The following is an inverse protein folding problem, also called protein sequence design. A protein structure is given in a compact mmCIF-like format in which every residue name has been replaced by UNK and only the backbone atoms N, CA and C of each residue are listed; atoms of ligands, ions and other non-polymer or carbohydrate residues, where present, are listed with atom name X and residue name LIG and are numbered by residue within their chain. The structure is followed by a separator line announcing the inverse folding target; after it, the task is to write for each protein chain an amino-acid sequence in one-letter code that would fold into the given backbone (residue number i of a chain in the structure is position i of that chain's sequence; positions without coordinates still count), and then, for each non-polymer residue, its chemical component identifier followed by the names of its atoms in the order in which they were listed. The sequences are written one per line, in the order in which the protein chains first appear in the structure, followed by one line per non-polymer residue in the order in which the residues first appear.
data_IF_697786897640
#
_entry.id   IF_697786897640
#
_cell.length_a   1.000
_cell.length_b   1.000
_cell.length_c   1.000
_cell.angle_alpha   90.00
_cell.angle_beta   90.00
_cell.angle_gamma   90.00
#
_symmetry.space_group_name_H-M   'P 1'
#
loop_
_entity.id
_entity.type
_entity.pdbx_description
1 polymer ?
#
# COMPACT_ATOMS: atom_id res chain seq x y z
N UNK A 1 -11.73 -13.09 -7.29
CA UNK A 1 -12.39 -12.93 -5.63
C UNK A 1 -11.98 -13.58 -4.64
N UNK A 2 -10.78 -13.01 -3.67
CA UNK A 2 -10.01 -13.60 -2.31
C UNK A 2 -11.05 -12.81 -1.29
N UNK A 3 -11.04 -13.52 -0.20
CA UNK A 3 -11.31 -13.06 1.23
C UNK A 3 -10.17 -12.06 1.61
N UNK A 4 -9.83 -10.79 1.83
CA UNK A 4 -9.10 -10.37 2.38
C UNK A 4 -9.43 -9.25 3.34
N UNK A 5 -8.72 -9.43 4.69
CA UNK A 5 -8.93 -8.56 5.87
C UNK A 5 -10.28 -8.21 6.26
N UNK A 6 -11.21 -9.38 5.94
CA UNK A 6 -12.48 -9.22 6.74
C UNK A 6 -13.23 -8.55 5.44
N UNK A 7 -12.51 -8.51 4.13
CA UNK A 7 -13.64 -8.32 3.20
C UNK A 7 -13.51 -8.85 1.94
N UNK A 8 -14.07 -8.63 0.15
CA UNK A 8 -13.51 -9.45 -0.40
C UNK A 8 -12.80 -8.45 -1.63
N UNK A 9 -11.99 -8.92 -2.25
CA UNK A 9 -11.40 -8.58 -3.12
C UNK A 9 -11.63 -8.84 -4.49
N UNK A 10 -12.39 -7.72 -5.43
CA UNK A 10 -12.82 -8.65 -6.71
C UNK A 10 -11.93 -7.58 -7.47
N UNK A 11 -11.17 -8.77 -8.40
CA UNK A 11 -10.61 -8.56 -9.50
C UNK A 11 -9.92 -9.39 -10.51
N UNK A 12 -8.95 -9.08 -11.39
CA UNK A 12 -8.55 -8.00 -12.04
C UNK A 12 -9.10 -7.81 -13.50
N UNK A 13 -8.86 -6.42 -13.60
CA UNK A 13 -8.79 -6.13 -14.98
C UNK A 13 -7.37 -6.10 -15.79
N UNK A 14 -7.54 -5.99 -17.43
CA UNK A 14 -6.34 -6.31 -17.91
C UNK A 14 -6.56 -5.31 -19.56
N UNK A 15 -6.12 -3.92 -19.32
CA UNK A 15 -6.36 -3.07 -19.96
C UNK A 15 -5.11 -2.41 -20.82
N UNK A 16 -5.31 -2.17 -21.91
CA UNK A 16 -3.84 -1.02 -22.31
C UNK A 16 -4.11 -0.02 -22.05
N UNK A 17 -3.27 0.71 -21.03
CA UNK A 17 -2.55 2.59 -20.35
C UNK A 17 -2.01 3.19 -20.97
N UNK A 18 -2.38 4.71 -21.71
CA UNK A 18 -2.39 5.52 -21.82
C UNK A 18 -2.36 6.56 -20.83
N UNK A 19 -1.12 7.13 -20.14
CA UNK A 19 -1.44 8.36 -19.54
C UNK A 19 -0.24 8.28 -18.36
N UNK A 20 -0.36 9.35 -17.73
CA UNK A 20 1.18 9.52 -16.38
C UNK A 20 1.01 7.90 -15.77
N UNK A 21 2.11 7.84 -15.17
CA UNK A 21 2.21 6.89 -13.96
C UNK A 21 2.73 7.10 -12.97
N UNK A 22 2.74 8.61 -12.65
CA UNK A 22 2.56 9.46 -11.22
C UNK A 22 0.87 8.64 -10.44
N UNK A 23 -0.15 9.09 -11.11
CA UNK A 23 -1.65 8.17 -10.56
C UNK A 23 -1.99 7.52 -11.43
N UNK A 24 -2.83 6.36 -11.27
CA UNK A 24 -3.17 5.48 -12.04
C UNK A 24 -4.96 4.84 -11.42
N UNK A 25 -5.67 5.92 -11.24
CA UNK A 25 -6.98 6.00 -10.89
C UNK A 25 -7.17 4.51 -11.33
N UNK A 26 -8.29 3.94 -10.27
CA UNK A 26 -9.14 2.54 -10.46
C UNK A 26 -10.58 3.66 -11.60
N UNK A 27 -10.66 3.26 -12.68
CA UNK A 27 -11.54 3.78 -13.55
C UNK A 27 -12.77 3.08 -13.50
N UNK A 28 -13.89 4.35 -13.85
CA UNK A 28 -15.14 3.52 -13.65
C UNK A 28 -16.16 2.35 -14.45
N UNK A 29 -15.24 2.23 -15.45
CA UNK A 29 -16.03 1.65 -16.36
C UNK A 29 -14.88 0.05 -15.83
N UNK A 30 -14.13 -0.35 -15.13
CA UNK A 30 -13.34 -0.98 -14.49
C UNK A 30 -13.89 -1.45 -13.21
N UNK A 31 -14.34 -0.67 -12.73
CA UNK A 31 -15.59 -0.74 -11.37
C UNK A 31 -17.00 -1.53 -12.32
N UNK A 32 -17.33 -1.14 -13.18
CA UNK A 32 -18.63 -1.20 -13.83
C UNK A 32 -18.56 -3.02 -14.09
N UNK A 33 -17.50 -3.14 -14.94
CA UNK A 33 -16.55 -4.33 -15.35
C UNK A 33 -17.19 -5.37 -14.74
N UNK A 34 -16.40 -5.49 -13.34
CA UNK A 34 -16.20 -6.06 -12.00
C UNK A 34 -17.23 -6.61 -11.38
N UNK A 35 -18.39 -5.33 -11.33
CA UNK A 35 -19.62 -5.44 -10.53
C UNK A 35 -20.39 -6.12 -11.78
N UNK A 36 -20.76 -6.45 -12.85
CA UNK A 36 -21.50 -7.01 -13.70
C UNK A 36 -21.18 -8.13 -13.50
N UNK A 37 -20.04 -8.76 -13.69
CA UNK A 37 -19.47 -10.07 -13.78
C UNK A 37 -19.96 -10.84 -11.90
N UNK A 38 -19.29 -9.80 -11.23
CA UNK A 38 -19.71 -10.70 -10.14
C UNK A 38 -21.05 -10.73 -9.74
N UNK A 39 -22.36 -9.76 -9.90
CA UNK A 39 -23.58 -9.79 -10.08
C UNK A 39 -23.84 -10.88 -10.85
N UNK A 40 -23.99 -11.11 -12.12
CA UNK A 40 -24.28 -12.01 -12.98
C UNK A 40 -23.61 -13.63 -12.40
N UNK A 41 -22.45 -13.82 -12.13
CA UNK A 41 -21.91 -15.30 -11.49
C UNK A 41 -22.69 -15.55 -10.33
N UNK A 42 -22.99 -14.79 -9.07
CA UNK A 42 -23.17 -14.86 -8.13
C UNK A 42 -24.77 -14.94 -7.39
N UNK A 43 -25.35 -14.05 -8.69
CA UNK A 43 -27.18 -13.45 -8.65
C UNK A 43 -27.18 -12.70 -7.46
N UNK A 44 -26.13 -11.72 -7.02
CA UNK A 44 -26.23 -10.92 -6.11
C UNK A 44 -26.64 -9.38 -7.25
N UNK A 45 -26.77 -7.68 -6.03
CA UNK A 45 -26.97 -6.47 -6.69
C UNK A 45 -26.06 -5.60 -6.04
N UNK A 46 -24.74 -6.44 -6.02
CA UNK A 46 -23.86 -5.16 -5.23
C UNK A 46 -23.86 -3.76 -6.62
N UNK A 47 -23.36 -2.81 -6.03
CA UNK A 47 -23.74 -1.52 -6.51
C UNK A 47 -22.41 -0.54 -6.01
N UNK A 48 -21.84 0.04 -6.62
CA UNK A 48 -20.81 1.39 -6.16
C UNK A 48 -20.57 1.87 -4.51
N UNK A 49 -22.06 2.05 -4.32
CA UNK A 49 -21.89 2.19 -2.69
C UNK A 49 -21.59 1.39 -1.79
N UNK A 50 -21.52 -0.18 -2.41
CA UNK A 50 -21.26 -1.39 -1.94
C UNK A 50 -19.73 -1.63 -1.41
N UNK A 51 -18.66 -0.83 -2.19
CA UNK A 51 -17.41 -0.77 -2.21
C UNK A 51 -17.01 -0.18 -1.10
N UNK A 52 -15.87 -0.83 -0.21
CA UNK A 52 -15.30 0.07 0.16
C UNK A 52 -13.75 0.88 0.15
N UNK A 53 -13.28 0.58 -1.42
CA UNK A 53 -12.57 1.08 -2.04
C UNK A 53 -11.96 0.68 -2.71
N UNK A 54 -11.47 1.73 -3.99
CA UNK A 54 -10.82 0.58 -5.12
C UNK A 54 -9.07 1.08 -5.33
N UNK A 55 -8.62 0.50 -6.61
CA UNK A 55 -7.34 0.68 -6.76
C UNK A 55 -7.01 -0.07 -8.07
N UNK A 56 -5.81 0.57 -8.56
CA UNK A 56 -4.93 0.27 -9.85
C UNK A 56 -3.41 0.22 -9.82
N UNK A 57 -3.53 -0.41 -11.24
CA UNK A 57 -1.76 0.05 -10.99
C UNK A 57 -1.38 -0.98 -12.42
N UNK A 58 -0.43 -0.46 -13.05
CA UNK A 58 -0.03 -0.94 -14.64
C UNK A 58 0.95 -2.29 -14.38
N UNK A 59 0.90 -2.89 -15.18
CA UNK A 59 1.59 -4.04 -15.02
C UNK A 59 3.32 -3.59 -16.24
N UNK A 60 4.44 -4.04 -15.30
CA UNK A 60 5.51 -3.22 -16.34
C UNK A 60 5.96 -4.63 -17.24
N UNK A 61 5.71 -4.53 -18.47
CA UNK A 61 5.33 -5.51 -19.66
C UNK A 61 6.42 -5.42 -20.45
N UNK A 62 7.55 -6.44 -20.86
CA UNK A 62 8.66 -6.31 -22.02
C UNK A 62 8.15 -6.51 -23.56
N UNK A 63 7.74 -5.41 -24.34
CA UNK A 63 7.64 -5.60 -25.64
C UNK A 63 8.74 -5.68 -26.52
N UNK A 64 8.56 -6.35 -27.31
CA UNK A 64 9.44 -7.36 -28.20
C UNK A 64 9.76 -6.30 -29.67
N UNK A 65 9.18 -5.15 -29.40
CA UNK A 65 9.17 -4.27 -30.25
C UNK A 65 8.19 -4.15 -31.58
N UNK A 66 7.76 -5.12 -31.69
CA UNK A 66 6.50 -5.73 -32.18
C UNK A 66 5.13 -5.29 -32.49
N UNK A 67 4.36 -4.13 -33.10
CA UNK A 67 3.18 -4.06 -32.32
C UNK A 67 2.19 -4.82 -32.81
N UNK A 68 2.32 -5.56 -33.83
CA UNK A 68 1.11 -6.55 -34.06
C UNK A 68 1.51 -8.08 -33.10
N UNK A 69 2.47 -7.98 -32.08
CA UNK A 69 2.17 -9.40 -30.92
C UNK A 69 1.94 -8.76 -29.38
N UNK A 70 0.99 -7.73 -29.40
CA UNK A 70 0.59 -7.52 -28.60
C UNK A 70 0.33 -8.73 -27.49
N UNK A 71 0.20 -9.70 -28.10
CA UNK A 71 -0.31 -10.95 -27.46
C UNK A 71 0.67 -11.77 -26.27
N UNK A 72 2.27 -11.51 -26.09
CA UNK A 72 2.81 -12.53 -26.03
C UNK A 72 3.60 -11.78 -25.08
N UNK A 73 3.74 -10.80 -24.55
CA UNK A 73 4.65 -10.19 -24.15
C UNK A 73 5.24 -10.86 -22.86
N UNK A 74 6.84 -11.16 -22.93
CA UNK A 74 6.92 -12.36 -21.93
C UNK A 74 6.78 -11.50 -20.32
N UNK A 75 6.50 -12.36 -19.28
CA UNK A 75 6.46 -11.89 -18.17
C UNK A 75 7.20 -12.26 -17.08
N UNK A 76 8.75 -12.65 -17.87
CA UNK A 76 10.32 -12.87 -16.97
C UNK A 76 11.16 -11.63 -17.20
N UNK A 77 11.54 -12.11 -15.80
CA UNK A 77 12.79 -11.05 -15.38
C UNK A 77 13.72 -10.85 -16.68
N UNK A 78 14.08 -10.04 -16.92
CA UNK A 78 15.27 -9.81 -18.06
C UNK A 78 16.32 -8.74 -17.28
N UNK A 79 17.40 -9.42 -17.28
CA UNK A 79 18.81 -8.30 -16.64
C UNK A 79 19.25 -7.71 -18.19
N UNK A 80 19.62 -6.46 -18.48
CA UNK A 80 20.63 -6.06 -19.35
C UNK A 80 21.52 -5.45 -18.87
N UNK A 81 22.87 -4.92 -19.52
CA UNK A 81 23.53 -4.19 -19.03
C UNK A 81 24.15 -3.38 -20.11
N UNK A 82 24.55 -1.89 -20.37
CA UNK A 82 24.76 -0.98 -20.88
C UNK A 82 26.09 -1.31 -21.12
N UNK A 83 26.83 -0.63 -21.99
CA UNK A 83 28.07 -0.25 -22.38
C UNK A 83 28.80 1.02 -21.41
N UNK A 84 27.99 1.34 -20.39
CA UNK A 84 28.73 2.45 -19.38
C UNK A 84 28.09 1.72 -18.14
N UNK A 85 28.08 0.19 -18.14
CA UNK A 85 27.86 -0.95 -16.71
C UNK A 85 27.20 -0.08 -16.30
N UNK A 86 25.69 0.08 -16.72
CA UNK A 86 24.71 0.37 -15.80
C UNK A 86 24.09 -0.69 -16.08
N UNK A 87 23.36 -1.50 -14.72
CA UNK A 87 22.78 -3.00 -14.75
C UNK A 87 21.08 -2.41 -14.43
N UNK A 88 20.24 -3.13 -15.20
CA UNK A 88 18.77 -3.00 -15.29
C UNK A 88 18.38 -4.26 -14.97
N UNK A 89 16.94 -4.03 -14.61
CA UNK A 89 16.18 -5.73 -14.25
C UNK A 89 14.76 -4.91 -14.72
N UNK A 90 14.21 -6.07 -15.52
CA UNK A 90 12.63 -5.13 -15.84
C UNK A 90 11.97 -6.61 -15.82
N UNK A 91 10.30 -6.39 -15.76
CA UNK A 91 9.27 -7.42 -16.32
C UNK A 91 10.05 -8.42 -14.50
N UNK A 92 9.23 -9.64 -14.79
CA UNK A 92 9.05 -10.60 -13.30
C UNK A 92 7.45 -10.09 -12.76
N UNK A 93 7.61 -10.90 -11.67
CA UNK A 93 6.53 -11.24 -11.13
C UNK A 93 7.29 -10.56 -9.50
N UNK A 94 5.74 -10.17 -8.55
CA UNK A 94 6.32 -10.33 -7.04
C UNK A 94 6.51 -11.50 -6.43
N UNK A 95 6.13 -12.48 -7.07
CA UNK A 95 6.56 -13.91 -6.31
C UNK A 95 7.94 -14.27 -6.87
N UNK A 96 8.98 -13.45 -7.85
CA UNK A 96 10.04 -13.73 -8.12
C UNK A 96 11.14 -13.02 -7.83
N UNK A 97 10.35 -11.98 -6.69
CA UNK A 97 11.57 -10.42 -6.52
C UNK A 97 12.65 -11.14 -5.85
N UNK A 98 12.92 -12.56 -5.59
CA UNK A 98 14.00 -12.21 -4.66
C UNK A 98 15.17 -13.00 -5.46
N UNK A 99 14.46 -14.08 -6.31
CA UNK A 99 15.21 -14.29 -7.78
C UNK A 99 16.02 -13.23 -9.14
N UNK A 100 15.36 -12.43 -8.37
CA UNK A 100 15.32 -11.21 -9.62
C UNK A 100 16.19 -10.37 -8.68
N UNK A 101 16.82 -10.47 -7.65
CA UNK A 101 17.39 -9.32 -6.76
C UNK A 101 18.23 -10.21 -6.36
N UNK A 102 18.74 -11.51 -6.27
CA UNK A 102 19.79 -12.33 -6.47
C UNK A 102 20.65 -12.17 -7.90
N UNK A 103 19.98 -12.26 -9.08
CA UNK A 103 20.23 -11.99 -11.02
C UNK A 103 20.98 -10.80 -10.59
N UNK A 104 20.50 -9.62 -10.08
CA UNK A 104 21.15 -8.43 -10.29
C UNK A 104 22.44 -8.48 -9.10
N UNK A 105 22.24 -8.82 -8.16
CA UNK A 105 23.77 -8.71 -6.99
C UNK A 105 24.83 -9.88 -7.88
N UNK A 106 24.18 -10.77 -8.37
CA UNK A 106 25.24 -11.76 -8.64
C UNK A 106 26.18 -11.45 -10.10
N UNK A 107 25.28 -10.75 -10.72
CA UNK A 107 26.27 -9.67 -11.87
C UNK A 107 26.86 -8.82 -11.46
N UNK A 108 27.10 -8.26 -10.39
CA UNK A 108 27.28 -7.14 -9.68
C UNK A 108 28.91 -8.17 -9.34
N UNK A 109 28.65 -9.12 -8.23
CA UNK A 109 29.64 -9.62 -8.05
C UNK A 109 30.57 -10.27 -8.69
N UNK A 110 30.44 -10.65 -9.57
CA UNK A 110 30.87 -11.01 -11.07
C UNK A 110 31.52 -9.92 -11.34
N UNK A 111 31.37 -9.17 -12.28
CA UNK A 111 31.67 -8.28 -12.27
C UNK A 111 33.25 -7.42 -11.03
N UNK A 112 33.31 -7.60 -9.72
CA UNK A 112 33.98 -7.30 -8.84
C UNK A 112 35.11 -7.97 -8.82
N UNK A 113 34.76 -9.34 -9.33
CA UNK A 113 35.64 -10.17 -9.22
C UNK A 113 35.91 -11.00 -7.89
N UNK A 114 34.76 -11.06 -7.32
CA UNK A 114 33.95 -11.37 -5.66
C UNK A 114 33.68 -12.54 -5.84
N UNK A 115 34.43 -12.96 -4.51
CA UNK A 115 33.64 -14.59 -4.56
C UNK A 115 31.76 -13.92 -3.25
N UNK A 116 31.11 -13.95 -3.47
CA UNK A 116 29.93 -13.76 -2.59
C UNK A 116 28.54 -14.64 -2.63
N UNK A 117 28.65 -15.50 -2.47
CA UNK A 117 27.42 -16.66 -2.61
C UNK A 117 26.33 -16.06 -1.96
N UNK A 118 25.10 -15.70 -2.57
CA UNK A 118 23.92 -15.15 -2.17
C UNK A 118 22.97 -16.38 -1.06
N UNK A 119 22.73 -15.98 0.19
CA UNK A 119 21.91 -16.46 1.33
C UNK A 119 20.88 -16.22 1.28
N UNK A 120 19.65 -15.13 0.10
CA UNK A 120 19.25 -14.75 1.11
C UNK A 120 17.90 -15.46 1.05
N UNK A 121 17.96 -16.75 0.48
CA UNK A 121 16.69 -17.21 0.61
C UNK A 121 17.10 -18.56 2.28
N UNK A 122 18.18 -17.52 3.27
CA UNK A 122 18.09 -18.42 4.63
C UNK A 122 17.82 -17.08 5.54
N UNK A 123 17.24 -16.02 5.06
CA UNK A 123 17.19 -14.97 6.15
C UNK A 123 15.98 -14.59 5.74
N UNK A 124 15.10 -15.08 7.21
CA UNK A 124 13.82 -14.24 7.23
C UNK A 124 13.56 -12.98 7.39
N UNK A 125 12.36 -12.23 6.88
CA UNK A 125 12.27 -10.59 6.33
C UNK A 125 11.50 -10.24 7.63
N UNK A 126 11.12 -11.05 8.94
CA UNK A 126 10.50 -10.86 10.35
C UNK A 126 10.19 -12.12 11.13
N UNK A 127 9.76 -12.15 12.43
CA UNK A 127 10.01 -13.06 13.26
C UNK A 127 8.23 -13.21 13.31
N UNK A 128 7.31 -14.02 13.21
CA UNK A 128 6.69 -14.17 13.66
C UNK A 128 5.98 -14.19 15.14
N UNK A 129 4.76 -13.98 15.41
CA UNK A 129 4.43 -13.86 17.15
C UNK A 129 2.80 -14.56 17.32
N UNK A 130 2.54 -15.02 17.94
CA UNK A 130 1.34 -15.75 18.88
C UNK A 130 0.64 -14.75 19.23
N UNK A 131 -0.72 -14.16 19.70
CA UNK A 131 -1.36 -13.17 19.94
C UNK A 131 -1.22 -13.25 21.36
N UNK A 132 -1.72 -14.20 22.05
CA UNK A 132 -0.89 -14.71 23.69
C UNK A 132 0.39 -14.51 24.18
N UNK A 133 1.38 -14.27 23.19
CA UNK A 133 2.42 -13.80 23.84
C UNK A 133 2.98 -12.02 23.61
N UNK A 134 1.84 -11.31 23.27
CA UNK A 134 1.58 -10.17 22.94
C UNK A 134 1.32 -9.58 24.44
N UNK A 135 1.98 -8.59 24.37
CA UNK A 135 1.79 -7.48 26.13
C UNK A 135 0.22 -7.10 25.77
N UNK A 136 -0.88 -7.27 27.28
CA UNK A 136 -1.61 -6.58 27.38
C UNK A 136 -1.81 -4.90 27.46
N UNK A 137 -2.43 -4.34 26.57
CA UNK A 137 -2.50 -2.95 26.29
C UNK A 137 -3.74 -2.40 26.73
N UNK A 138 -4.13 -1.07 27.88
CA UNK A 138 -5.77 -0.49 27.86
C UNK A 138 -5.91 -0.01 26.89
N UNK A 139 -7.50 -0.23 26.55
CA UNK A 139 -7.50 0.32 25.22
C UNK A 139 -7.46 -0.16 23.67
N UNK A 140 -6.60 -1.57 24.13
CA UNK A 140 -5.63 -2.16 23.02
C UNK A 140 -7.38 -3.27 22.96
N UNK A 141 -7.84 -3.93 21.84
CA UNK A 141 -8.81 -4.83 22.02
C UNK A 141 -7.86 -5.94 21.84
N UNK A 142 -8.80 -7.04 21.36
CA UNK A 142 -8.09 -8.35 20.96
C UNK A 142 -7.86 -8.64 19.45
N UNK A 143 -8.77 -7.79 18.56
CA UNK A 143 -8.77 -7.98 17.51
C UNK A 143 -7.62 -6.65 16.95
N UNK A 144 -7.38 -5.67 17.73
CA UNK A 144 -6.32 -4.81 17.40
C UNK A 144 -4.83 -5.70 17.60
N UNK A 145 -4.57 -6.49 18.73
CA UNK A 145 -3.95 -7.45 18.61
C UNK A 145 -3.55 -8.09 17.79
N UNK A 146 -4.54 -9.23 17.61
CA UNK A 146 -4.73 -9.72 16.47
C UNK A 146 -4.18 -8.91 15.20
N UNK A 147 -4.36 -8.44 14.59
CA UNK A 147 -4.01 -7.37 13.36
C UNK A 147 -2.58 -7.19 13.85
N UNK A 148 -1.98 -6.80 14.68
CA UNK A 148 -0.46 -6.03 15.04
C UNK A 148 -0.17 -7.70 14.87
N UNK A 149 -0.22 -8.86 15.41
CA UNK A 149 0.32 -9.94 15.70
C UNK A 149 0.56 -10.45 13.87
N UNK A 150 -0.26 -10.41 13.12
CA UNK A 150 -0.25 -10.60 11.65
C UNK A 150 -0.14 -9.70 10.44
N UNK A 151 0.67 -8.30 11.05
CA UNK A 151 0.75 -7.44 10.16
C UNK A 151 2.58 -7.12 10.75
N UNK A 152 2.72 -7.20 11.92
CA UNK A 152 4.26 -6.66 12.32
C UNK A 152 4.93 -7.95 13.22
N UNK A 153 4.54 -9.18 13.22
CA UNK A 153 4.84 -10.24 13.93
C UNK A 153 5.27 -9.57 14.84
N UNK A 154 7.02 -10.31 15.68
CA UNK A 154 7.31 -9.93 16.58
C UNK A 154 7.62 -8.42 17.02
N UNK A 155 7.62 -7.69 15.73
CA UNK A 155 7.83 -5.91 15.98
C UNK A 155 6.11 -5.27 16.32
N UNK A 156 5.06 -5.93 16.86
CA UNK A 156 3.81 -5.57 17.13
C UNK A 156 4.45 -5.07 18.86
N UNK A 157 5.20 -5.97 19.52
CA UNK A 157 5.75 -5.47 20.84
C UNK A 157 6.07 -3.75 20.77
N UNK A 158 6.86 -3.33 19.66
CA UNK A 158 7.74 -2.24 19.54
C UNK A 158 5.73 -1.26 19.28
N UNK A 159 4.89 -1.96 18.96
CA UNK A 159 3.89 -1.01 18.54
C UNK A 159 2.79 -0.59 19.67
N UNK A 160 2.76 -1.85 20.63
CA UNK A 160 1.89 -1.94 21.78
C UNK A 160 3.05 -1.11 22.90
N UNK A 161 3.81 -0.92 22.74
CA UNK A 161 5.13 -0.31 23.78
C UNK A 161 4.57 1.08 23.35
N UNK A 162 4.51 1.43 22.40
CA UNK A 162 4.25 3.00 21.56
C UNK A 162 2.51 3.22 22.19
N UNK A 163 1.72 2.48 22.26
CA UNK A 163 -0.02 2.25 22.38
C UNK A 163 -0.19 2.63 23.66
N UNK A 164 1.00 2.32 24.87
CA UNK A 164 0.70 2.34 25.99
C UNK A 164 1.49 3.98 26.92
N UNK A 165 1.74 4.53 25.66
CA UNK A 165 1.96 5.66 26.14
C UNK A 165 1.25 6.93 26.39
N UNK A 166 0.32 6.76 25.55
CA UNK A 166 -1.01 7.74 25.95
C UNK A 166 -2.28 7.39 25.34
N UNK A 167 -3.23 6.98 25.70
CA UNK A 167 -4.77 7.01 25.27
C UNK A 167 -4.82 7.08 24.39
N UNK A 168 -4.60 8.05 23.42
CA UNK A 168 -4.72 8.46 22.61
C UNK A 168 -3.99 8.02 21.50
N UNK A 169 -2.83 6.85 21.70
CA UNK A 169 -2.27 5.99 20.59
C UNK A 169 -2.90 4.85 20.82
N UNK A 170 -3.57 4.20 21.82
CA UNK A 170 -4.08 3.18 21.84
C UNK A 170 -5.74 3.29 21.38
N UNK A 171 -5.96 3.74 20.73
CA UNK A 171 -7.21 4.73 20.12
C UNK A 171 -6.87 3.90 18.71
N UNK A 172 -8.34 3.27 18.14
CA UNK A 172 -8.55 2.98 16.21
C UNK A 172 -8.63 4.34 15.63
N UNK A 173 -7.83 4.11 14.43
CA UNK A 173 -7.62 5.47 13.16
C UNK A 173 -9.50 5.01 12.60
N UNK A 174 -9.98 4.11 13.25
CA UNK A 174 -10.98 3.85 12.46
C UNK A 174 -11.70 2.77 13.11
N UNK A 175 -13.10 3.15 13.40
CA UNK A 175 -13.83 2.67 14.46
C UNK A 175 -13.94 1.46 14.66
N UNK A 176 -14.38 0.84 13.22
CA UNK A 176 -15.01 -0.13 12.76
C UNK A 176 -13.62 -1.09 12.38
N UNK A 177 -11.95 -0.68 12.42
CA UNK A 177 -10.84 -1.40 12.13
C UNK A 177 -9.96 -1.41 13.17
N UNK A 178 -9.41 -2.76 12.80
CA UNK A 178 -8.30 -2.64 14.23
C UNK A 178 -6.75 -2.04 14.36
N UNK A 179 -6.88 -1.17 13.16
CA UNK A 179 -5.61 -0.40 13.00
C UNK A 179 -5.32 0.64 13.93
N UNK A 180 -4.34 1.16 14.57
CA UNK A 180 -4.34 1.90 16.10
C UNK A 180 -3.59 3.44 15.53
N UNK A 181 -3.61 4.34 16.54
CA UNK A 181 -3.02 5.18 16.33
C UNK A 181 -1.34 5.58 16.46
N UNK A 182 -1.33 4.30 17.19
CA UNK A 182 0.38 4.11 17.66
C UNK A 182 1.16 3.57 16.40
N UNK A 183 0.32 2.87 15.29
CA UNK A 183 1.22 2.41 13.95
C UNK A 183 1.48 3.84 13.14
N UNK A 184 1.10 4.16 13.22
CA UNK A 184 1.56 5.67 12.68
C UNK A 184 2.91 6.26 13.10
N UNK A 185 2.68 6.12 14.82
CA UNK A 185 4.18 6.56 15.60
C UNK A 185 5.28 5.78 15.07
N UNK A 186 4.61 4.34 15.10
CA UNK A 186 5.47 3.35 14.71
C UNK A 186 6.39 3.38 12.80
N UNK A 187 5.67 3.74 12.37
CA UNK A 187 5.72 4.02 10.77
C UNK A 187 6.84 5.25 10.44
N UNK A 188 6.17 5.86 10.73
CA UNK A 188 7.58 7.34 11.14
C UNK A 188 8.87 6.93 11.53
N UNK A 189 8.84 6.39 13.20
CA UNK A 189 10.28 6.20 13.66
C UNK A 189 11.13 4.86 12.86
N UNK A 190 10.55 4.26 12.17
CA UNK A 190 11.04 2.76 11.95
C UNK A 190 10.34 1.64 10.11
N UNK A 191 9.24 2.82 10.12
CA UNK A 191 9.33 2.16 8.64
C UNK A 191 8.94 3.37 7.71
N UNK A 192 10.15 4.51 8.09
CA UNK A 192 10.32 5.50 6.75
C UNK A 192 8.83 6.30 6.58
N UNK A 193 7.85 6.28 7.34
CA UNK A 193 6.67 6.71 6.90
C UNK A 193 6.78 8.09 6.77
N UNK A 194 6.43 9.47 5.97
CA UNK A 194 6.74 10.78 6.09
C UNK A 194 5.01 11.15 5.58
N UNK A 195 4.10 10.58 5.47
CA UNK A 195 2.74 11.64 5.15
C UNK A 195 1.79 10.31 5.78
N UNK A 196 0.31 10.92 5.91
CA UNK A 196 -0.59 10.10 6.47
C UNK A 196 -1.17 8.95 4.65
N UNK A 197 -0.92 9.67 3.94
CA UNK A 197 -0.79 8.29 3.05
C UNK A 197 0.01 7.13 3.30
N UNK A 198 1.55 7.36 3.59
CA UNK A 198 1.87 6.06 3.74
C UNK A 198 1.91 5.10 4.40
N UNK A 199 1.09 5.48 5.84
CA UNK A 199 0.27 4.86 6.57
C UNK A 199 -0.67 3.81 6.18
N UNK A 200 -1.55 5.10 5.93
CA UNK A 200 -3.13 4.41 5.40
C UNK A 200 -2.91 3.73 4.40
N UNK A 201 -2.55 4.09 3.40
CA UNK A 201 -2.12 2.97 1.90
C UNK A 201 -1.12 1.89 2.30
N UNK A 202 -0.40 2.43 2.41
CA UNK A 202 0.79 1.44 2.41
C UNK A 202 1.61 0.83 4.02
N UNK A 203 1.22 0.90 4.95
CA UNK A 203 1.36 0.43 5.87
C UNK A 203 -0.16 -0.40 6.60
N UNK A 204 -1.02 0.37 6.86
CA UNK A 204 -2.13 -0.29 7.31
C UNK A 204 -3.17 -0.76 6.89
N UNK A 205 -3.78 -0.39 5.11
CA UNK A 205 -4.48 -0.48 4.46
C UNK A 205 -5.96 0.11 4.65
N UNK A 206 -5.78 1.18 5.47
CA UNK A 206 -7.22 1.70 5.67
C UNK A 206 -7.49 2.40 4.56
N UNK A 207 -7.02 3.10 4.09
CA UNK A 207 -7.11 3.62 2.86
C UNK A 207 -7.92 2.90 1.98
N UNK A 208 -7.65 1.75 1.67
CA UNK A 208 -9.02 0.84 1.02
C UNK A 208 -9.88 0.35 1.74
N UNK A 209 -9.79 -0.13 2.89
CA UNK A 209 -10.89 -0.57 3.05
C UNK A 209 -11.80 0.67 4.41
N UNK A 210 -11.79 2.38 4.45
CA UNK A 210 -12.17 3.01 5.30
C UNK A 210 -11.81 4.20 4.46
N UNK A 211 -11.79 4.44 3.13
CA UNK A 211 -11.21 6.09 2.14
C UNK A 211 -12.70 6.59 2.28
N UNK A 212 -13.85 6.72 2.58
CA UNK A 212 -14.54 7.54 2.73
C UNK A 212 -15.01 7.99 3.76
N UNK A 213 -14.83 7.63 5.17
CA UNK A 213 -14.75 8.28 6.84
C UNK A 213 -13.49 8.95 6.85
N UNK A 214 -12.47 8.33 6.57
CA UNK A 214 -10.81 8.94 6.63
C UNK A 214 -10.95 10.06 5.77
N UNK A 215 -11.60 9.72 4.83
CA UNK A 215 -11.38 11.86 3.93
C UNK A 215 -11.95 12.75 4.43
N UNK A 216 -13.06 12.62 5.10
CA UNK A 216 -14.55 13.49 5.65
C UNK A 216 -13.61 14.58 6.45
N UNK A 217 -13.41 16.01 5.93
CA UNK A 217 -13.34 16.62 7.15
C UNK A 217 -13.30 16.71 8.14
N UNK A 218 -12.48 17.19 8.90
CA UNK A 218 -12.57 16.85 10.41
C UNK A 218 -12.53 15.31 10.71
N UNK A 219 -12.46 14.06 10.17
CA UNK A 219 -12.19 12.93 10.31
C UNK A 219 -11.15 12.56 12.01
N UNK A 220 -11.61 12.30 12.79
CA UNK A 220 -11.05 12.49 14.10
C UNK A 220 -9.87 11.57 13.90
N UNK A 221 -9.98 10.21 13.39
CA UNK A 221 -8.64 9.09 13.18
C UNK A 221 -7.39 9.53 12.52
N UNK A 222 -7.83 10.52 11.11
CA UNK A 222 -6.57 10.93 10.59
C UNK A 222 -5.77 12.35 11.23
N UNK A 223 -6.89 12.79 12.31
CA UNK A 223 -6.38 14.09 12.86
C UNK A 223 -5.47 13.03 14.20
N UNK A 224 -6.30 12.70 14.51
CA UNK A 224 -5.09 11.34 16.00
C UNK A 224 -3.61 11.16 15.16
N UNK A 225 -4.12 10.63 13.88
CA UNK A 225 -2.76 9.83 12.97
C UNK A 225 -2.01 11.21 12.85
N UNK A 226 -2.58 12.45 12.22
CA UNK A 226 -1.46 12.97 11.69
C UNK A 226 -0.73 13.89 13.06
N UNK A 227 -1.53 14.39 13.78
CA UNK A 227 -0.86 14.66 15.26
C UNK A 227 0.40 13.66 16.28
N UNK A 228 0.09 12.57 15.62
CA UNK A 228 1.04 11.46 16.84
C UNK A 228 1.81 11.25 15.55
N UNK A 229 1.78 11.43 14.36
CA UNK A 229 3.14 11.55 13.55
C UNK A 229 3.65 13.02 13.33
N UNK A 230 3.27 13.97 13.44
CA UNK A 230 3.91 14.97 13.48
C UNK A 230 4.24 15.33 14.78
N UNK A 231 4.25 15.27 15.58
CA UNK A 231 4.87 14.99 16.81
C UNK A 231 6.08 14.32 17.03
N UNK A 232 6.78 13.59 16.05
CA UNK A 232 7.88 12.76 15.72
C UNK A 232 8.36 13.38 14.29
N UNK A 233 7.63 14.15 13.51
CA UNK A 233 8.21 14.30 12.37
C UNK A 233 8.45 15.76 12.59
N UNK A 234 8.12 16.52 13.16
CA UNK A 234 8.40 17.88 13.45
C UNK A 234 7.28 18.88 12.91
N UNK A 235 6.08 17.97 12.11
CA UNK A 235 5.09 18.79 11.85
C UNK A 235 4.40 19.91 13.11
N UNK A 236 4.30 21.16 12.38
CA UNK A 236 3.06 22.34 13.12
C UNK A 236 1.63 22.16 12.54
N UNK A 237 0.76 23.20 12.97
CA UNK A 237 -0.47 22.96 12.47
C UNK A 237 -0.52 22.83 11.15
N UNK A 238 -0.20 23.72 10.70
CA UNK A 238 -0.24 24.21 8.65
C UNK A 238 0.38 22.71 8.50
N UNK A 239 1.61 22.02 8.41
CA UNK A 239 1.62 20.51 7.84
C UNK A 239 0.65 19.58 8.40
N UNK A 240 -0.20 19.29 9.40
CA UNK A 240 -1.05 18.76 10.08
C UNK A 240 -2.17 19.33 8.64
N UNK A 241 -2.46 20.15 8.89
CA UNK A 241 -3.59 20.97 7.63
C UNK A 241 -3.16 20.12 6.66
N UNK A 242 -1.79 20.36 5.89
CA UNK A 242 -1.56 20.31 4.75
C UNK A 242 -1.67 18.92 4.07
N UNK A 243 -1.47 17.72 5.46
CA UNK A 243 -1.28 16.26 5.10
C UNK A 243 -2.68 15.52 4.59
N UNK A 244 -3.76 16.24 5.63
CA UNK A 244 -5.35 15.94 5.40
C UNK A 244 -5.52 16.25 3.99
N UNK A 245 -5.59 17.38 3.43
CA UNK A 245 -5.91 18.01 2.23
C UNK A 245 -5.24 17.12 1.23
N UNK A 246 -4.13 16.95 1.45
CA UNK A 246 -3.08 15.74 0.46
C UNK A 246 -3.95 14.43 0.43
N UNK A 247 -4.44 13.71 1.64
CA UNK A 247 -4.66 12.49 2.01
C UNK A 247 -6.54 12.93 1.41
N UNK A 248 -7.47 13.70 1.29
CA UNK A 248 -8.26 14.09 0.77
C UNK A 248 -8.08 14.53 -0.76
N UNK A 249 -7.36 15.08 -1.43
CA UNK A 249 -6.42 14.97 -2.75
C UNK A 249 -6.52 13.34 -3.25
N UNK A 250 -5.51 12.86 -2.77
CA UNK A 250 -4.86 11.55 -3.41
C UNK A 250 -6.04 10.66 -2.92
N UNK A 251 -7.35 11.00 -2.35
CA UNK A 251 -8.63 9.65 -1.96
C UNK A 251 -8.77 10.17 -3.81
N UNK A 252 -9.21 11.45 -4.09
CA UNK A 252 -10.03 11.74 -5.24
C UNK A 252 -9.38 11.25 -6.68
N UNK A 253 -7.82 11.60 -6.81
CA UNK A 253 -7.07 11.36 -7.69
C UNK A 253 -6.63 9.95 -7.80
N UNK A 254 -6.69 9.18 -7.01
CA UNK A 254 -6.30 7.48 -7.24
C UNK A 254 -7.70 6.74 -7.12
N UNK A 255 -8.75 7.59 -7.07
CA UNK A 255 -10.31 6.91 -7.47
C UNK A 255 -10.32 5.78 -5.96
N UNK A 256 -9.95 5.76 -4.84
CA UNK A 256 -9.98 5.29 -4.17
C UNK A 256 -11.54 5.16 -3.54
N UNK A 257 -12.29 6.11 -3.93
CA UNK A 257 -13.90 5.82 -3.38
C UNK A 257 -14.58 5.89 -4.44
N UNK A 258 -14.80 4.87 -5.35
CA UNK A 258 -15.95 4.37 -6.40
C UNK A 258 -17.14 5.38 -6.43
N UNK A 259 -17.59 5.93 -7.19
CA UNK A 259 -19.00 6.59 -7.30
C UNK A 259 -18.88 8.15 -6.42
N UNK A 260 -17.70 8.87 -6.28
CA UNK A 260 -17.44 9.84 -6.24
C UNK A 260 -16.97 10.53 -7.37
N UNK A 261 -17.25 11.80 -7.45
CA UNK A 261 -17.01 12.98 -8.56
C UNK A 261 -15.54 13.23 -8.52
N UNK A 262 -14.97 12.58 -9.77
CA UNK A 262 -13.68 12.79 -10.06
C UNK A 262 -12.71 14.21 -10.12
N UNK A 263 -12.02 14.18 -9.30
CA UNK A 263 -11.60 15.72 -9.18
C UNK A 263 -10.25 15.51 -10.38
N UNK A 264 -9.58 16.45 -11.17
CA UNK A 264 -8.78 16.72 -12.10
C UNK A 264 -7.53 16.38 -11.28
N UNK A 265 -6.06 16.09 -11.60
CA UNK A 265 -4.69 15.99 -10.97
C UNK A 265 -4.55 17.49 -10.92
N UNK A 266 -4.20 18.17 -10.35
CA UNK A 266 -3.87 19.72 -9.84
C UNK A 266 -2.21 19.53 -11.21
N UNK A 267 -2.25 20.05 -11.82
CA UNK A 267 -0.95 20.37 -12.93
C UNK A 267 0.49 20.65 -11.74
N UNK A 268 1.26 19.70 -12.48
CA UNK A 268 2.15 19.57 -11.55
C UNK A 268 3.35 21.16 -11.58
N UNK A 269 2.96 21.53 -10.02
CA UNK A 269 3.93 22.78 -10.44
C UNK A 269 5.04 22.83 -10.45
N UNK A 270 5.38 23.38 -12.44
CA UNK A 270 6.73 22.95 -12.48
C UNK A 270 7.92 23.82 -11.87
N UNK A 271 8.85 22.69 -11.42
CA UNK A 271 10.03 22.89 -11.01
C UNK A 271 10.93 24.03 -11.79
N UNK A 272 10.72 25.26 -11.67
CA UNK A 272 12.01 25.78 -12.48
C UNK A 272 13.23 26.27 -11.71
#
# INVERSE_FOLDING_TARGET
MLPWLGRTLIGATDNDYEGSLDHIPASEDDVAYLLDATNEFFGTSLIATDLTGAYAGVRPLISTGDPKKSVDISRKAELYETSSGMVTITGGKLTTWRRMAKMAVDRIVEREGREAPCRTHEIPLGEPVEVSALPVVEGVDEASRAALAARYGFAAVDVLELAAETPELAQRVSPDLPDLVAEGVFAARREQARSLADVLLRRTRLGLLDARSLSEPGSPGTEALARAMGADLGWDEAQVTEQHETWRRLVSVEGLVPGSPAVEPAAAVGQS
#
